data_IF_389229238174
#
_entry.id   IF_389229238174
#
_cell.length_a   1.000
_cell.length_b   1.000
_cell.length_c   1.000
_cell.angle_alpha   90.00
_cell.angle_beta   90.00
_cell.angle_gamma   90.00
#
_symmetry.space_group_name_H-M   'P 1'
#
loop_
_entity.id
_entity.type
_entity.pdbx_description
1 polymer ?
#
# COMPACT_ATOMS: atom_id res chain seq x y z
N UNK A 1 13.23 9.36 20.72
CA UNK A 1 12.26 9.29 21.77
C UNK A 1 10.73 9.10 20.80
N UNK A 2 10.83 7.94 19.78
CA UNK A 2 9.46 7.01 19.53
C UNK A 2 9.98 6.01 19.17
N UNK A 3 10.02 4.93 20.32
CA UNK A 3 10.77 3.68 20.01
C UNK A 3 9.34 2.53 21.01
N UNK A 4 8.66 2.86 21.18
CA UNK A 4 7.27 2.14 21.45
C UNK A 4 6.30 2.46 20.28
N UNK A 5 6.28 1.08 19.53
CA UNK A 5 5.06 0.10 18.59
C UNK A 5 4.97 -1.31 19.71
N UNK A 6 3.62 -1.12 19.54
CA UNK A 6 2.94 -2.68 20.16
C UNK A 6 3.14 -3.56 18.68
N UNK A 7 4.02 -4.81 18.80
CA UNK A 7 4.76 -5.20 17.87
C UNK A 7 4.05 -6.13 17.08
N UNK A 8 2.95 -6.72 17.85
CA UNK A 8 2.51 -8.41 17.15
C UNK A 8 1.96 -8.55 16.21
N UNK A 9 2.46 -7.53 15.39
CA UNK A 9 2.29 -7.61 13.81
C UNK A 9 3.36 -8.14 12.72
N UNK A 10 4.29 -7.66 13.94
CA UNK A 10 5.29 -7.52 13.10
C UNK A 10 6.82 -8.76 12.49
N UNK A 11 6.55 -9.64 12.90
CA UNK A 11 7.01 -11.07 13.12
C UNK A 11 7.49 -11.63 11.84
N UNK A 12 6.30 -12.13 11.33
CA UNK A 12 5.92 -13.25 10.49
C UNK A 12 6.48 -12.89 8.79
N UNK A 13 6.36 -11.36 8.62
CA UNK A 13 5.87 -11.27 7.19
C UNK A 13 6.96 -10.32 6.71
N UNK A 14 8.35 -9.43 7.26
CA UNK A 14 9.49 -8.87 6.53
C UNK A 14 10.63 -9.85 6.86
N UNK A 15 10.42 -10.81 7.39
CA UNK A 15 11.68 -11.90 8.20
C UNK A 15 12.14 -12.53 6.56
N UNK A 16 11.09 -13.06 5.65
CA UNK A 16 11.41 -13.82 4.19
C UNK A 16 12.25 -12.58 3.65
N UNK A 17 12.11 -11.10 3.61
CA UNK A 17 12.79 -10.32 2.52
C UNK A 17 14.20 -10.18 3.29
N UNK A 18 14.28 -9.89 4.68
CA UNK A 18 15.77 -9.47 5.09
C UNK A 18 16.57 -11.08 4.87
N UNK A 19 15.91 -11.76 4.92
CA UNK A 19 16.80 -13.59 4.49
C UNK A 19 17.47 -12.99 2.95
N UNK A 20 16.04 -12.89 2.10
CA UNK A 20 16.10 -12.94 0.96
C UNK A 20 17.07 -11.91 0.48
N UNK A 21 17.44 -11.03 0.73
CA UNK A 21 18.27 -9.42 0.54
C UNK A 21 19.60 -9.78 0.83
N UNK A 22 20.03 -11.19 1.35
CA UNK A 22 21.18 -11.51 1.61
C UNK A 22 21.72 -12.34 1.07
N UNK A 23 20.76 -13.49 0.51
CA UNK A 23 20.97 -14.26 -0.30
C UNK A 23 20.49 -14.15 -2.14
N UNK A 24 20.52 -12.64 -2.15
CA UNK A 24 19.94 -12.02 -3.45
C UNK A 24 20.62 -12.30 -4.60
N UNK A 25 20.02 -12.79 -5.13
CA UNK A 25 20.78 -13.47 -6.70
C UNK A 25 20.05 -12.11 -8.14
N UNK A 26 20.52 -12.35 -8.99
CA UNK A 26 19.74 -11.98 -10.24
C UNK A 26 18.54 -12.60 -10.87
N UNK A 27 18.32 -13.68 -10.19
CA UNK A 27 17.41 -14.69 -11.07
C UNK A 27 15.54 -13.73 -10.66
N UNK A 28 15.69 -13.14 -9.73
CA UNK A 28 14.66 -12.70 -9.46
C UNK A 28 13.58 -13.54 -8.78
N UNK A 29 13.83 -14.49 -8.24
CA UNK A 29 13.33 -15.68 -7.15
C UNK A 29 13.61 -14.71 -5.64
N UNK A 30 13.53 -15.60 -4.61
CA UNK A 30 13.51 -14.78 -3.02
C UNK A 30 13.60 -16.14 -2.94
N UNK A 31 14.80 -16.52 -2.17
CA UNK A 31 15.69 -17.70 -1.47
C UNK A 31 15.66 -17.31 0.07
N UNK A 32 15.17 -18.22 0.86
CA UNK A 32 15.49 -17.83 2.43
C UNK A 32 15.90 -19.04 2.69
N UNK A 33 16.79 -18.56 4.37
CA UNK A 33 17.24 -19.67 5.20
C UNK A 33 16.09 -19.18 6.46
N UNK A 34 15.44 -20.52 6.37
CA UNK A 34 14.31 -20.72 7.50
C UNK A 34 15.26 -20.88 8.56
N UNK A 35 16.43 -21.91 8.83
CA UNK A 35 16.66 -21.72 10.15
C UNK A 35 17.18 -20.47 11.37
N UNK A 36 17.58 -19.51 10.38
CA UNK A 36 17.94 -18.47 11.08
C UNK A 36 16.45 -17.29 10.51
N UNK A 37 15.66 -17.49 9.81
CA UNK A 37 14.42 -16.77 10.19
C UNK A 37 13.89 -17.51 11.84
N UNK A 38 13.74 -19.01 12.18
CA UNK A 38 13.27 -19.07 13.53
C UNK A 38 14.01 -19.11 14.09
N UNK A 39 15.45 -18.73 14.11
CA UNK A 39 16.32 -18.24 15.02
C UNK A 39 15.90 -16.58 15.22
N UNK A 40 15.63 -16.15 14.18
CA UNK A 40 15.18 -14.34 14.40
C UNK A 40 14.10 -14.38 15.34
N UNK A 41 12.97 -15.41 15.29
CA UNK A 41 11.83 -15.34 15.99
C UNK A 41 11.92 -15.62 17.50
N UNK A 42 12.58 -16.03 18.16
CA UNK A 42 13.06 -16.32 19.01
C UNK A 42 13.54 -15.21 19.88
N UNK A 43 14.41 -13.97 18.88
CA UNK A 43 14.70 -13.25 19.37
C UNK A 43 13.84 -12.35 20.20
N UNK A 44 14.18 -11.79 21.02
CA UNK A 44 13.11 -9.85 21.47
C UNK A 44 13.38 -9.10 20.64
N UNK A 45 12.70 -8.11 20.63
CA UNK A 45 12.31 -7.28 20.14
C UNK A 45 14.18 -6.46 19.92
N UNK A 46 14.23 -6.02 20.56
CA UNK A 46 15.63 -4.89 20.63
C UNK A 46 16.38 -5.77 19.91
N UNK A 47 17.16 -7.35 20.07
CA UNK A 47 17.82 -8.01 19.38
C UNK A 47 17.44 -8.09 18.05
N UNK A 48 16.23 -8.13 17.69
CA UNK A 48 15.48 -8.53 15.96
C UNK A 48 16.10 -7.08 15.36
N UNK A 49 15.87 -5.92 16.03
CA UNK A 49 16.42 -4.13 15.22
C UNK A 49 17.70 -4.34 15.03
N UNK A 50 18.77 -5.24 15.75
CA UNK A 50 20.28 -5.47 15.76
C UNK A 50 20.27 -6.74 15.04
N UNK A 51 19.38 -7.81 14.57
CA UNK A 51 20.15 -8.19 13.69
C UNK A 51 20.19 -8.50 12.45
N UNK A 52 21.35 -9.18 12.54
CA UNK A 52 22.09 -8.84 10.74
C UNK A 52 21.94 -10.14 10.49
N UNK A 53 20.90 -10.59 9.08
CA UNK A 53 21.15 -11.63 8.42
C UNK A 53 22.24 -12.03 7.50
N UNK A 54 22.81 -13.29 7.41
CA UNK A 54 23.78 -13.67 6.75
C UNK A 54 23.44 -14.97 5.20
N UNK A 55 23.95 -14.28 4.54
CA UNK A 55 24.17 -15.56 4.04
C UNK A 55 24.41 -17.05 3.63
N UNK A 56 23.88 -17.51 3.39
CA UNK A 56 23.20 -19.40 3.68
C UNK A 56 23.36 -19.95 2.27
N UNK A 57 24.14 -21.34 2.56
CA UNK A 57 24.10 -22.37 1.60
C UNK A 57 22.98 -23.06 1.74
N UNK A 58 22.14 -23.15 3.27
CA UNK A 58 20.73 -23.94 2.89
C UNK A 58 19.63 -22.94 2.94
N UNK A 59 19.64 -22.77 1.58
CA UNK A 59 18.27 -21.31 0.90
C UNK A 59 17.05 -22.26 0.35
N UNK A 60 15.97 -22.41 0.59
CA UNK A 60 15.03 -22.40 -0.19
C UNK A 60 14.39 -21.04 -0.50
N UNK A 61 13.67 -21.67 -2.20
CA UNK A 61 12.82 -20.45 -3.06
C UNK A 61 11.32 -20.46 -2.12
N UNK A 62 11.20 -18.73 -1.98
CA UNK A 62 10.47 -18.64 -1.21
C UNK A 62 9.17 -17.52 -2.06
N UNK A 63 7.93 -17.91 -3.04
CA UNK A 63 7.29 -17.21 -4.14
C UNK A 63 5.76 -16.79 -3.53
N UNK A 64 6.10 -16.16 -2.21
CA UNK A 64 4.80 -16.04 -1.54
C UNK A 64 4.47 -14.45 -1.51
N UNK A 65 6.10 -13.53 -1.42
CA UNK A 65 6.01 -12.42 -1.47
C UNK A 65 6.55 -12.10 -2.56
N UNK A 66 6.20 -10.57 -3.14
CA UNK A 66 6.88 -9.64 -4.01
C UNK A 66 7.69 -9.51 -3.77
N UNK A 67 8.98 -9.73 -4.48
CA UNK A 67 10.43 -9.92 -4.50
C UNK A 67 11.05 -8.00 -4.49
N UNK A 68 9.72 -7.05 -4.62
CA UNK A 68 10.69 -5.74 -4.84
C UNK A 68 10.57 -4.93 -4.04
N UNK A 69 10.43 -5.74 -2.55
CA UNK A 69 10.88 -5.38 -1.26
C UNK A 69 12.26 -5.77 -1.18
N UNK A 70 12.52 -6.88 -1.52
CA UNK A 70 13.83 -7.69 -1.04
C UNK A 70 14.49 -6.47 -1.90
N UNK A 71 14.94 -5.88 -2.79
CA UNK A 71 15.73 -4.66 -3.31
C UNK A 71 16.29 -3.55 -2.36
N UNK A 72 14.39 -3.28 -1.61
CA UNK A 72 14.90 -2.12 -1.31
C UNK A 72 15.50 -2.64 0.26
N UNK A 73 15.45 -3.87 0.90
CA UNK A 73 16.18 -4.09 1.97
C UNK A 73 17.73 -4.19 1.57
N UNK A 74 17.94 -4.77 0.54
CA UNK A 74 19.28 -4.97 0.20
C UNK A 74 19.75 -3.50 -0.13
N UNK A 75 19.13 -2.92 -0.42
CA UNK A 75 20.06 -1.23 -0.63
C UNK A 75 20.37 -0.47 0.58
N UNK A 76 18.92 -0.66 1.29
CA UNK A 76 19.05 -0.52 2.66
C UNK A 76 20.19 -0.59 3.97
N UNK A 77 20.39 -2.43 3.65
CA UNK A 77 21.92 -2.80 4.49
C UNK A 77 22.78 -2.49 3.72
N UNK A 78 22.99 -2.28 2.50
CA UNK A 78 24.71 -2.27 1.57
C UNK A 78 24.67 -0.85 2.45
N UNK A 79 24.10 -0.04 2.10
CA UNK A 79 23.95 2.18 2.46
C UNK A 79 24.53 2.06 4.27
N UNK A 80 23.51 1.35 4.97
CA UNK A 80 23.24 1.61 6.41
C UNK A 80 23.92 -0.23 7.07
N UNK A 81 25.08 -0.49 6.68
CA UNK A 81 26.14 -1.72 6.56
C UNK A 81 26.60 -1.80 8.48
N UNK A 82 26.41 -0.56 9.32
CA UNK A 82 26.90 -0.22 10.31
C UNK A 82 25.14 -0.68 11.63
N UNK A 83 24.54 -0.70 10.94
CA UNK A 83 22.99 -1.03 12.00
C UNK A 83 22.04 -2.44 11.03
N UNK A 84 21.55 -2.99 12.27
CA UNK A 84 20.91 -4.21 11.84
C UNK A 84 19.91 -3.81 10.93
N UNK A 85 19.49 -4.88 10.53
CA UNK A 85 19.08 -4.99 8.96
C UNK A 85 17.49 -4.11 9.15
N UNK A 86 16.66 -4.39 10.35
CA UNK A 86 15.64 -3.94 10.30
C UNK A 86 15.57 -2.34 10.72
N UNK A 87 16.71 -2.25 11.84
CA UNK A 87 17.46 -0.57 11.83
C UNK A 87 17.61 0.55 10.79
N UNK A 88 18.50 -0.56 9.07
CA UNK A 88 18.71 -0.16 8.10
C UNK A 88 17.72 0.39 7.26
N UNK A 89 16.73 -0.33 7.44
CA UNK A 89 15.46 -0.46 6.73
C UNK A 89 14.69 0.60 6.71
N UNK A 90 13.88 1.20 8.57
CA UNK A 90 13.38 2.37 8.97
C UNK A 90 14.59 3.48 8.55
N UNK A 91 15.84 3.56 8.92
CA UNK A 91 16.32 4.77 8.38
C UNK A 91 16.17 5.07 7.05
N UNK A 92 16.60 3.85 6.20
CA UNK A 92 16.19 4.56 4.76
C UNK A 92 14.38 5.05 4.35
N UNK A 93 13.21 4.40 5.24
CA UNK A 93 12.08 5.08 5.08
C UNK A 93 12.14 6.47 5.80
N UNK A 94 12.49 6.42 6.84
CA UNK A 94 12.80 8.46 7.20
C UNK A 94 13.03 9.13 6.53
N UNK A 95 14.68 8.66 6.21
CA UNK A 95 14.90 9.84 5.00
C UNK A 95 14.08 9.72 3.52
N UNK A 96 13.74 9.22 3.18
CA UNK A 96 12.76 9.25 1.90
C UNK A 96 11.75 9.88 2.39
N UNK A 97 11.22 10.11 3.52
CA UNK A 97 9.95 10.48 3.95
C UNK A 97 10.22 11.93 4.34
N UNK A 98 11.45 12.24 5.00
CA UNK A 98 11.60 13.71 5.03
C UNK A 98 11.94 13.90 3.95
N UNK A 99 12.44 13.68 2.87
CA UNK A 99 13.11 14.14 1.34
C UNK A 99 11.35 14.34 0.86
N UNK A 100 10.57 13.60 1.00
CA UNK A 100 9.18 13.40 0.29
C UNK A 100 8.54 14.78 0.98
N UNK A 101 8.48 14.79 2.25
CA UNK A 101 7.95 16.17 2.91
C UNK A 101 8.91 17.35 2.64
N UNK A 102 10.13 17.23 2.73
CA UNK A 102 11.01 18.91 2.12
C UNK A 102 10.14 19.13 0.55
N UNK A 103 10.18 17.87 -0.27
CA UNK A 103 9.90 18.33 -1.98
C UNK A 103 8.43 18.77 -1.86
N UNK A 104 7.45 18.27 -1.00
CA UNK A 104 6.14 18.77 -1.34
C UNK A 104 5.85 20.57 -0.28
N UNK A 105 6.78 20.33 0.53
CA UNK A 105 6.94 21.25 1.47
C UNK A 105 7.50 22.98 0.37
N UNK A 106 8.41 22.49 -0.05
CA UNK A 106 8.93 23.49 -1.38
C UNK A 106 8.28 23.88 -2.61
N UNK A 107 7.33 23.30 -2.93
CA UNK A 107 6.44 23.41 -4.08
C UNK A 107 5.16 24.22 -3.82
N UNK A 108 4.79 24.00 -2.12
CA UNK A 108 3.47 24.77 -2.06
C UNK A 108 3.55 25.97 -1.90
N UNK A 109 3.06 26.92 -2.19
CA UNK A 109 2.97 28.19 -2.49
C UNK A 109 2.67 29.01 -0.75
N UNK A 110 1.11 28.46 -0.69
CA UNK A 110 1.08 29.48 0.85
C UNK A 110 1.87 28.75 2.02
N UNK A 111 2.34 30.24 3.11
CA UNK A 111 2.75 29.47 4.22
C UNK A 111 1.37 28.47 4.95
N UNK A 112 0.61 29.31 4.99
CA UNK A 112 -0.51 28.46 6.00
C UNK A 112 -0.61 26.98 5.41
N UNK A 113 -0.75 26.26 4.40
CA UNK A 113 -0.87 25.52 3.17
C UNK A 113 0.19 24.47 3.60
N UNK A 114 1.91 25.09 3.81
CA UNK A 114 2.77 24.20 4.11
C UNK A 114 2.67 24.28 6.07
N UNK A 115 2.29 24.68 6.53
CA UNK A 115 2.31 24.47 7.86
C UNK A 115 0.88 23.30 8.11
N UNK A 116 -0.43 23.68 7.58
CA UNK A 116 -0.92 21.94 7.68
C UNK A 116 -0.58 20.95 7.01
N UNK A 117 0.31 21.07 5.74
CA UNK A 117 0.89 19.92 5.46
C UNK A 117 1.49 19.50 6.37
N UNK A 118 2.60 20.40 6.92
CA UNK A 118 3.61 19.95 8.06
C UNK A 118 2.84 18.70 8.99
N UNK A 119 1.92 19.41 10.03
CA UNK A 119 1.28 19.05 10.62
C UNK A 119 0.02 17.72 10.65
N UNK A 120 -0.30 17.79 9.38
CA UNK A 120 -1.58 16.75 9.33
C UNK A 120 -0.61 15.64 8.54
N UNK A 121 0.47 15.97 7.70
CA UNK A 121 1.74 14.55 7.42
C UNK A 121 2.38 14.48 7.72
N UNK A 122 3.53 15.48 7.76
CA UNK A 122 4.92 15.07 7.75
C UNK A 122 5.40 14.65 8.90
N UNK A 123 5.10 15.64 9.86
CA UNK A 123 5.23 15.45 11.55
C UNK A 123 4.01 14.69 11.75
N UNK A 124 2.81 14.10 11.77
CA UNK A 124 1.62 13.59 11.93
C UNK A 124 2.37 11.86 12.54
N UNK A 125 1.81 11.46 13.83
CA UNK A 125 2.07 10.81 14.85
C UNK A 125 1.40 9.06 14.02
N UNK A 126 0.32 9.18 13.50
CA UNK A 126 -0.12 8.16 12.24
C UNK A 126 0.84 7.80 11.64
N UNK A 127 1.15 8.97 10.72
CA UNK A 127 1.77 8.98 9.27
C UNK A 127 3.28 8.40 9.54
N UNK A 128 3.92 8.72 10.88
CA UNK A 128 5.34 8.47 11.18
C UNK A 128 5.30 6.57 11.65
N UNK A 129 3.85 6.32 12.30
CA UNK A 129 3.87 4.83 13.02
C UNK A 129 4.06 4.16 11.42
N UNK A 130 3.60 4.42 10.40
CA UNK A 130 3.96 3.72 9.06
C UNK A 130 5.10 3.51 8.68
N UNK A 131 5.77 4.98 8.73
CA UNK A 131 7.02 5.73 7.90
C UNK A 131 8.10 4.42 9.10
N UNK A 132 8.02 4.19 10.18
CA UNK A 132 8.81 3.51 11.04
C UNK A 132 8.44 2.09 11.30
N UNK A 133 7.24 1.61 10.27
CA UNK A 133 6.92 0.78 10.01
C UNK A 133 7.66 -0.09 8.93
N UNK A 134 9.04 -1.44 8.91
CA UNK A 134 9.77 -1.96 8.38
C UNK A 134 9.29 -2.59 7.30
N UNK A 135 8.29 -2.44 6.82
CA UNK A 135 7.77 -3.48 5.49
C UNK A 135 7.42 -2.17 4.33
N UNK A 136 7.14 -3.23 3.05
CA UNK A 136 6.32 -2.64 1.59
C UNK A 136 5.54 -1.77 2.03
N UNK A 137 4.87 -1.63 2.73
CA UNK A 137 3.81 -0.21 2.96
C UNK A 137 3.75 1.30 2.56
N UNK A 138 5.03 1.82 2.76
CA UNK A 138 5.12 2.86 2.97
C UNK A 138 5.85 3.24 1.60
N UNK A 139 6.04 1.93 0.32
CA UNK A 139 6.71 2.79 -0.53
C UNK A 139 5.67 2.79 -1.76
N UNK A 140 4.43 2.88 -1.26
CA UNK A 140 3.14 3.10 -2.19
C UNK A 140 2.88 4.31 -1.76
N UNK A 141 3.90 5.40 -0.97
CA UNK A 141 3.66 6.59 -1.22
C UNK A 141 4.35 7.62 -2.51
N UNK A 142 5.69 7.02 -3.04
CA UNK A 142 6.40 7.40 -4.09
C UNK A 142 5.61 7.98 -5.37
N UNK A 143 4.34 6.93 -5.94
CA UNK A 143 3.36 7.22 -6.84
C UNK A 143 2.88 9.04 -6.88
N UNK A 144 2.40 8.12 -5.47
CA UNK A 144 1.16 10.01 -5.05
C UNK A 144 1.63 10.81 -5.24
N UNK A 145 3.24 10.87 -4.55
CA UNK A 145 4.22 12.29 -4.57
C UNK A 145 4.46 12.79 -5.80
N UNK A 146 4.83 11.49 -6.63
CA UNK A 146 4.86 11.95 -8.12
C UNK A 146 3.86 12.59 -8.91
N UNK A 147 2.95 12.08 -8.42
CA UNK A 147 1.52 12.79 -9.00
C UNK A 147 1.24 14.19 -8.31
N UNK A 148 1.40 14.45 -7.26
CA UNK A 148 1.09 15.81 -6.30
C UNK A 148 2.16 16.63 -7.10
N UNK A 149 3.51 16.42 -7.03
CA UNK A 149 4.76 17.03 -7.64
C UNK A 149 3.92 17.48 -8.35
N UNK A 150 3.67 16.68 -9.73
CA UNK A 150 3.20 17.26 -11.26
C UNK A 150 2.18 18.04 -11.08
N UNK A 151 1.06 17.75 -10.37
CA UNK A 151 -0.17 18.19 -9.96
C UNK A 151 -0.02 19.78 -9.75
N UNK A 152 0.76 19.97 -9.08
CA UNK A 152 1.14 21.44 -8.26
C UNK A 152 2.04 21.89 -9.14
N UNK A 153 2.89 21.77 -9.43
CA UNK A 153 4.21 22.44 -10.14
C UNK A 153 3.74 22.58 -11.95
N UNK A 154 2.98 22.24 -12.26
CA UNK A 154 1.94 22.35 -13.70
C UNK A 154 3.33 21.90 -14.78
N UNK A 155 4.75 21.93 -14.21
CA UNK A 155 5.36 21.41 -15.28
C UNK A 155 5.28 20.18 -16.03
N UNK A 156 5.86 19.97 -17.08
CA UNK A 156 5.65 18.81 -18.15
C UNK A 156 6.13 18.13 -17.95
N UNK A 157 5.87 16.54 -18.00
CA UNK A 157 7.16 15.84 -18.01
C UNK A 157 8.38 15.35 -18.76
N UNK A 158 7.87 15.75 -19.93
CA UNK A 158 9.25 15.82 -20.68
C UNK A 158 9.84 14.27 -20.98
N UNK A 159 11.21 14.20 -21.26
CA UNK A 159 11.76 12.72 -21.09
C UNK A 159 11.55 12.21 -19.63
N UNK A 160 11.76 12.81 -18.61
CA UNK A 160 11.39 12.46 -17.18
C UNK A 160 10.63 10.73 -17.37
N UNK A 161 9.78 11.31 -18.38
CA UNK A 161 8.85 10.11 -17.80
C UNK A 161 9.60 8.36 -18.26
N UNK A 162 10.59 8.25 -19.01
CA UNK A 162 10.84 6.95 -19.38
C UNK A 162 11.50 6.39 -18.57
N UNK A 163 12.29 7.08 -17.30
CA UNK A 163 12.90 7.54 -15.55
C UNK A 163 11.89 6.55 -14.86
N UNK A 164 10.58 7.87 -15.21
CA UNK A 164 9.48 7.47 -14.01
C UNK A 164 8.83 5.98 -14.45
N UNK A 165 8.83 5.44 -15.36
CA UNK A 165 8.50 4.20 -16.05
C UNK A 165 9.33 2.83 -14.98
N UNK A 166 10.31 3.26 -15.20
CA UNK A 166 11.44 2.42 -14.15
C UNK A 166 11.13 2.52 -12.76
N UNK A 167 11.17 3.48 -11.98
CA UNK A 167 10.76 4.01 -10.96
C UNK A 167 8.64 2.86 -10.62
N UNK A 168 8.04 3.59 -11.95
CA UNK A 168 6.63 2.72 -11.58
C UNK A 168 6.86 0.89 -11.64
N UNK A 169 7.56 0.57 -12.49
CA UNK A 169 7.90 -0.49 -12.44
C UNK A 169 8.03 -1.13 -11.36
N UNK A 170 9.54 -0.72 -10.66
CA UNK A 170 10.06 -0.95 -9.09
C UNK A 170 8.95 -0.70 -8.15
N UNK A 171 8.11 0.29 -7.96
CA UNK A 171 7.07 0.48 -7.11
C UNK A 171 6.32 -0.83 -7.31
N UNK A 172 6.01 -1.33 -8.68
CA UNK A 172 4.84 -2.68 -8.75
C UNK A 172 5.55 -3.57 -8.78
N UNK A 173 6.52 -3.97 -8.57
CA UNK A 173 7.30 -5.23 -7.67
C UNK A 173 7.24 -4.86 -6.55
N UNK A 174 7.32 -4.14 -5.91
CA UNK A 174 7.15 -4.11 -4.57
C UNK A 174 5.59 -4.18 -4.05
N UNK A 175 4.60 -3.42 -4.79
CA UNK A 175 3.64 -3.65 -4.45
C UNK A 175 3.01 -3.78 -6.03
N UNK A 176 1.77 -4.61 -6.06
CA UNK A 176 1.01 -4.81 -7.68
C UNK A 176 0.11 -3.33 -7.70
N UNK A 177 -0.52 -3.84 -6.35
CA UNK A 177 -1.72 -2.88 -6.28
C UNK A 177 -1.89 -1.44 -6.52
N UNK A 178 -0.32 -0.60 -6.67
CA UNK A 178 -0.43 0.10 -7.22
C UNK A 178 -0.65 0.59 -8.71
N UNK A 179 -0.88 -0.56 -9.67
CA UNK A 179 -1.18 -0.74 -10.86
C UNK A 179 -1.51 0.41 -11.47
N UNK A 180 -3.55 0.48 -10.84
CA UNK A 180 -4.63 1.26 -11.24
C UNK A 180 -4.21 2.64 -11.23
N UNK A 181 -3.44 3.10 -10.20
CA UNK A 181 -2.48 4.29 -9.90
C UNK A 181 -1.95 4.76 -10.93
N UNK A 182 -0.63 3.70 -11.08
CA UNK A 182 0.22 3.94 -12.21
C UNK A 182 -0.31 4.17 -13.21
N UNK A 183 -1.39 3.29 -13.51
CA UNK A 183 -2.09 3.96 -14.97
C UNK A 183 -2.63 5.15 -14.75
N UNK A 184 -3.54 5.46 -13.94
CA UNK A 184 -4.48 6.54 -14.09
C UNK A 184 -3.11 7.76 -14.12
N UNK A 185 -1.73 7.77 -13.41
CA UNK A 185 -0.97 8.63 -13.41
C UNK A 185 0.11 8.95 -14.97
N UNK A 186 -0.07 7.75 -16.00
CA UNK A 186 -0.10 8.16 -17.00
C UNK A 186 -1.34 8.76 -18.25
N UNK A 187 -2.66 8.15 -17.82
CA UNK A 187 -3.56 9.12 -18.43
C UNK A 187 -3.55 10.43 -18.19
N UNK A 188 -2.79 11.28 -16.79
CA UNK A 188 -3.16 12.26 -16.31
C UNK A 188 -2.36 13.10 -17.39
N UNK A 189 -1.32 12.57 -17.32
CA UNK A 189 -0.14 12.96 -18.40
C UNK A 189 -0.34 12.98 -19.72
N UNK A 190 -1.28 11.85 -20.36
CA UNK A 190 -1.37 12.06 -21.20
C UNK A 190 -2.53 13.55 -21.54
N UNK A 191 -3.36 13.72 -20.68
CA UNK A 191 -4.33 14.95 -21.13
C UNK A 191 -3.61 16.28 -20.38
N UNK A 192 -2.71 16.64 -20.12
CA UNK A 192 -1.48 17.08 -19.36
C UNK A 192 -1.11 18.09 -20.45
N UNK A 193 0.33 17.17 -21.05
CA UNK A 193 1.24 17.18 -21.75
C UNK A 193 0.80 16.71 -23.42
N UNK A 194 -0.09 17.57 -23.85
CA UNK A 194 -0.59 17.15 -25.02
C UNK A 194 0.74 16.78 -26.07
N UNK A 195 1.71 17.77 -25.75
CA UNK A 195 2.95 17.83 -26.45
C UNK A 195 4.06 16.62 -26.60
N UNK A 196 4.15 15.88 -25.33
CA UNK A 196 4.77 14.68 -25.26
C UNK A 196 4.25 13.76 -24.85
N UNK A 197 2.90 13.57 -25.68
CA UNK A 197 1.86 12.42 -26.14
C UNK A 197 2.72 10.85 -26.33
N UNK A 198 3.56 11.51 -27.68
CA UNK A 198 4.10 10.12 -28.14
C UNK A 198 5.35 9.54 -27.13
N UNK A 199 5.63 10.30 -26.39
CA UNK A 199 6.80 10.01 -25.74
C UNK A 199 6.23 9.11 -24.32
N UNK A 200 4.64 9.16 -23.65
CA UNK A 200 4.31 9.15 -22.73
C UNK A 200 3.57 7.80 -23.19
N UNK A 201 2.75 7.50 -24.42
CA UNK A 201 2.48 5.84 -24.72
C UNK A 201 3.58 5.35 -25.29
N UNK A 202 4.52 5.66 -25.75
CA UNK A 202 5.96 4.61 -25.78
C UNK A 202 6.27 4.38 -23.87
N UNK A 203 6.21 5.18 -23.00
CA UNK A 203 6.80 5.18 -21.97
C UNK A 203 5.68 4.15 -21.41
N UNK A 204 4.46 4.78 -21.69
CA UNK A 204 3.04 3.24 -21.41
C UNK A 204 3.46 1.55 -22.10
N UNK A 205 3.39 1.77 -22.67
CA UNK A 205 3.96 0.58 -23.49
C UNK A 205 4.96 -0.12 -23.03
N UNK A 206 6.24 0.61 -22.89
CA UNK A 206 7.39 -0.18 -22.26
C UNK A 206 7.05 -0.36 -21.01
N UNK A 207 6.88 0.42 -19.84
CA UNK A 207 6.22 -0.08 -18.63
C UNK A 207 5.20 -1.29 -18.94
N UNK A 208 4.69 -1.31 -19.45
CA UNK A 208 3.49 -3.07 -19.92
C UNK A 208 4.66 -4.34 -20.64
N UNK A 209 5.29 -3.60 -21.23
CA UNK A 209 6.54 -4.88 -21.94
C UNK A 209 6.77 -5.31 -20.66
N UNK A 210 7.42 -4.96 -19.95
CA UNK A 210 8.33 -4.85 -18.83
C UNK A 210 8.01 -5.53 -17.76
N UNK A 211 6.72 -5.10 -17.47
CA UNK A 211 5.93 -5.83 -16.77
C UNK A 211 5.58 -7.53 -17.02
N UNK A 212 5.69 -7.97 -18.49
CA UNK A 212 5.13 -9.25 -18.90
C UNK A 212 6.49 -9.82 -18.59
N UNK A 213 7.69 -9.27 -18.28
CA UNK A 213 8.84 -10.19 -18.11
C UNK A 213 8.99 -10.94 -16.59
N UNK A 214 8.02 -9.78 -15.73
CA UNK A 214 8.00 -10.06 -14.35
C UNK A 214 7.29 -11.46 -14.09
N UNK A 215 7.99 -12.70 -12.83
CA UNK A 215 7.09 -13.73 -13.15
C UNK A 215 6.14 -13.31 -12.37
N UNK A 216 4.48 -13.95 -12.96
CA UNK A 216 3.70 -13.99 -12.76
C UNK A 216 3.30 -14.90 -11.23
N UNK A 217 2.34 -13.79 -10.26
CA UNK A 217 2.05 -14.74 -8.94
C UNK A 217 1.01 -15.20 -8.98
N UNK A 218 1.00 -16.65 -8.59
CA UNK A 218 0.05 -17.76 -8.85
C UNK A 218 -1.34 -17.69 -7.76
N UNK A 219 -1.12 -16.95 -7.03
CA UNK A 219 -2.55 -16.50 -6.17
C UNK A 219 -3.19 -16.18 -6.55
N UNK A 220 -4.50 -16.26 -6.75
CA UNK A 220 -5.58 -15.42 -7.00
C UNK A 220 -6.18 -14.59 -6.15
N UNK A 221 -7.17 -13.23 -5.90
CA UNK A 221 -7.69 -12.72 -5.06
C UNK A 221 -8.24 -13.07 -4.04
N UNK A 222 -8.75 -14.74 -4.37
CA UNK A 222 -9.72 -15.37 -3.57
C UNK A 222 -10.19 -15.04 -2.14
N UNK A 223 -8.67 -15.70 -1.67
CA UNK A 223 -8.30 -15.36 0.16
C UNK A 223 -8.88 -14.36 0.36
N UNK A 224 -8.09 -13.05 -0.53
CA UNK A 224 -8.96 -12.19 0.18
C UNK A 224 -9.63 -11.36 0.42
N UNK A 225 -10.61 -11.79 -1.28
CA UNK A 225 -11.81 -11.34 -1.23
C UNK A 225 -12.99 -12.56 0.01
N UNK A 226 -12.84 -13.93 -0.27
CA UNK A 226 -13.50 -14.10 1.17
C UNK A 226 -13.09 -13.83 2.43
N UNK A 227 -11.63 -13.81 2.91
CA UNK A 227 -12.07 -12.81 4.52
C UNK A 227 -12.30 -11.49 4.54
N UNK A 228 -12.13 -10.89 3.45
CA UNK A 228 -12.73 -9.61 3.47
C UNK A 228 -13.97 -9.06 3.49
N UNK A 229 -14.74 -10.34 3.65
CA UNK A 229 -16.25 -10.23 4.13
C UNK A 229 -16.46 -9.65 5.03
N UNK A 230 -15.69 -10.54 6.14
CA UNK A 230 -15.30 -10.48 8.03
C UNK A 230 -15.19 -9.00 7.97
N UNK A 231 -14.49 -8.18 7.12
CA UNK A 231 -14.52 -6.84 7.27
C UNK A 231 -15.53 -5.81 8.29
N UNK A 232 -16.71 -6.57 7.81
CA UNK A 232 -18.27 -5.76 8.91
C UNK A 232 -18.78 -7.31 9.23
N UNK A 233 -19.31 -6.90 10.28
CA UNK A 233 -20.79 -7.78 10.50
C UNK A 233 -21.36 -8.32 9.29
N UNK A 234 -21.35 -9.83 9.75
CA UNK A 234 -22.33 -10.58 8.97
C UNK A 234 -22.50 -11.95 9.03
N UNK A 235 -23.52 -12.43 8.84
CA UNK A 235 -24.50 -13.52 9.28
C UNK A 235 -23.76 -14.85 9.00
N UNK A 236 -22.39 -14.85 8.67
CA UNK A 236 -21.83 -16.23 8.84
C UNK A 236 -20.35 -16.34 9.11
N UNK A 237 -20.49 -15.09 10.27
CA UNK A 237 -19.12 -15.17 11.31
C UNK A 237 -18.35 -15.32 11.15
N UNK A 238 -17.96 -14.44 9.39
CA UNK A 238 -16.40 -14.65 8.67
C UNK A 238 -15.83 -13.40 9.18
N UNK A 239 -14.69 -13.66 10.44
CA UNK A 239 -13.59 -12.64 10.87
C UNK A 239 -12.75 -12.04 9.79
N UNK A 240 -11.98 -11.21 9.95
CA UNK A 240 -10.89 -10.00 9.43
C UNK A 240 -9.91 -10.62 9.46
N UNK A 241 -9.59 -12.10 8.90
CA UNK A 241 -8.93 -12.74 9.48
C UNK A 241 -7.88 -13.63 8.38
N UNK A 242 -6.47 -13.96 8.09
CA UNK A 242 -6.28 -15.17 7.02
C UNK A 242 -6.26 -16.85 7.65
N UNK A 243 -6.74 -16.71 8.70
CA UNK A 243 -6.71 -17.73 9.66
C UNK A 243 -8.33 -18.70 9.44
N UNK A 244 -9.82 -17.51 9.07
CA UNK A 244 -10.81 -17.60 8.60
C UNK A 244 -10.44 -19.10 7.18
N UNK A 245 -10.02 -17.98 6.45
CA UNK A 245 -9.74 -19.05 5.30
C UNK A 245 -9.22 -19.94 5.28
N UNK A 246 -8.07 -20.50 5.90
CA UNK A 246 -7.44 -21.92 6.23
C UNK A 246 -8.66 -22.66 6.95
N UNK A 247 -9.37 -21.92 7.99
CA UNK A 247 -10.03 -23.06 8.64
C UNK A 247 -11.26 -23.46 8.64
N UNK A 248 -11.94 -22.65 6.88
CA UNK A 248 -13.13 -23.06 6.22
C UNK A 248 -12.69 -24.05 5.56
N UNK A 249 -11.31 -24.13 4.59
CA UNK A 249 -10.54 -25.05 3.70
C UNK A 249 -10.67 -26.05 4.67
N UNK A 250 -10.39 -26.23 6.05
CA UNK A 250 -10.03 -27.58 6.93
C UNK A 250 -11.32 -28.16 7.18
N UNK A 251 -12.03 -27.59 7.30
CA UNK A 251 -13.62 -27.76 7.98
C UNK A 251 -14.32 -28.53 6.63
N UNK A 252 -13.76 -28.00 5.34
CA UNK A 252 -14.65 -28.19 3.96
C UNK A 252 -14.06 -29.84 3.79
N UNK A 253 -12.65 -29.71 3.82
CA UNK A 253 -11.51 -30.83 3.21
C UNK A 253 -11.15 -31.69 3.55
N UNK A 254 -11.14 -31.71 5.01
CA UNK A 254 -10.39 -32.19 6.22
C UNK A 254 -8.57 -32.29 6.16
N UNK A 255 -8.23 -31.08 5.03
CA UNK A 255 -6.66 -30.83 5.12
C UNK A 255 -6.11 -29.79 5.58
N UNK A 256 -5.41 -29.78 5.85
CA UNK A 256 -4.51 -28.76 6.56
C UNK A 256 -4.03 -27.65 5.41
N UNK A 257 -4.33 -26.46 5.35
CA UNK A 257 -3.44 -25.59 4.72
C UNK A 257 -2.57 -24.43 5.18
N UNK A 258 -1.45 -24.55 5.12
CA UNK A 258 -0.64 -23.67 5.87
C UNK A 258 0.76 -22.99 4.83
N UNK A 259 1.61 -22.00 5.28
CA UNK A 259 2.59 -21.46 4.67
C UNK A 259 3.77 -22.63 3.88
N UNK A 260 3.93 -23.91 4.27
CA UNK A 260 4.35 -25.04 3.88
C UNK A 260 3.50 -25.58 2.23
N UNK A 261 2.70 -25.50 2.52
CA UNK A 261 1.21 -26.09 1.76
C UNK A 261 1.34 -25.22 0.61
N UNK A 262 1.89 -24.28 0.23
CA UNK A 262 2.36 -23.40 -0.92
C UNK A 262 3.17 -24.04 -2.13
N UNK A 263 4.24 -25.03 -1.67
CA UNK A 263 5.08 -25.81 -1.91
C UNK A 263 4.40 -26.68 -3.13
N UNK A 264 3.17 -27.10 -2.89
CA UNK A 264 2.21 -27.89 -3.98
C UNK A 264 1.68 -27.64 -4.17
N UNK A 265 1.46 -27.02 -5.42
CA UNK A 265 0.76 -26.21 -6.73
C UNK A 265 -0.93 -26.86 -6.72
N UNK A 266 -1.15 -27.94 -6.55
CA UNK A 266 -2.57 -28.67 -6.67
C UNK A 266 -3.24 -28.04 -5.20
N UNK A 267 -2.44 -28.26 -4.27
CA UNK A 267 -2.63 -27.67 -2.81
C UNK A 267 -3.42 -26.05 -3.10
N UNK A 268 -2.79 -25.37 -3.63
CA UNK A 268 -2.76 -23.95 -3.33
C UNK A 268 -4.10 -23.82 -5.11
N UNK A 269 -4.18 -24.53 -5.43
CA UNK A 269 -5.35 -24.56 -6.38
C UNK A 269 -6.47 -25.10 -5.93
N UNK A 270 -6.48 -25.92 -5.35
CA UNK A 270 -7.73 -26.96 -4.49
C UNK A 270 -8.06 -25.79 -3.51
N UNK A 271 -7.14 -25.01 -2.77
CA UNK A 271 -7.36 -24.22 -1.64
C UNK A 271 -8.09 -22.75 -2.16
N UNK A 272 -7.85 -22.26 -3.26
CA UNK A 272 -7.93 -20.88 -4.37
C UNK A 272 -9.40 -21.67 -4.29
N UNK A 273 -10.19 -22.57 -4.71
CA UNK A 273 -11.02 -22.82 -5.64
C UNK A 273 -12.49 -23.09 -4.92
N UNK A 274 -11.81 -23.79 -3.25
CA UNK A 274 -12.66 -23.73 -2.33
C UNK A 274 -13.36 -22.48 -1.80
N UNK A 275 -12.33 -21.64 -2.06
CA UNK A 275 -12.67 -20.79 -1.09
C UNK A 275 -13.23 -19.71 -2.21
N UNK A 276 -13.34 -19.88 -3.39
CA UNK A 276 -13.80 -18.92 -4.50
C UNK A 276 -15.46 -19.55 -4.75
N UNK A 277 -15.39 -21.17 -4.55
CA UNK A 277 -16.84 -21.25 -4.76
C UNK A 277 -17.68 -20.72 -3.61
N UNK A 278 -17.04 -20.69 -2.28
CA UNK A 278 -17.82 -20.14 -1.24
C UNK A 278 -18.05 -19.10 -1.03
N UNK A 279 -17.07 -18.09 -1.59
CA UNK A 279 -17.41 -16.51 -1.70
C UNK A 279 -18.48 -16.15 -2.68
N UNK A 280 -18.38 -17.17 -4.10
CA UNK A 280 -19.84 -16.93 -5.27
C UNK A 280 -21.22 -17.90 -4.72
N UNK A 281 -21.09 -18.80 -3.63
CA UNK A 281 -22.17 -18.71 -3.10
C UNK A 281 -22.83 -17.96 -2.09
N UNK A 282 -21.77 -16.82 -1.10
CA UNK A 282 -22.10 -15.78 -0.38
C UNK A 282 -22.77 -14.67 -1.06
N UNK A 283 -21.80 -14.46 -2.10
CA UNK A 283 -22.60 -13.47 -3.43
C UNK A 283 -24.11 -13.30 -3.99
N UNK A 284 -24.54 -14.88 -4.30
CA UNK A 284 -25.46 -15.60 -4.52
C UNK A 284 -26.63 -15.40 -3.91
N UNK A 285 -26.08 -15.52 -2.87
CA UNK A 285 -27.24 -15.41 -1.46
C UNK A 285 -27.14 -14.19 -0.92
N UNK A 286 -26.57 -13.55 -0.63
CA UNK A 286 -26.30 -12.10 0.04
C UNK A 286 -25.81 -10.95 -1.06
N UNK A 287 -26.03 -10.82 -1.84
CA UNK A 287 -25.40 -9.87 -2.93
C UNK A 287 -25.31 -8.35 -2.20
N UNK A 288 -26.47 -8.01 -1.05
CA UNK A 288 -26.23 -6.57 -0.51
C UNK A 288 -25.30 -6.84 0.26
N UNK A 289 -25.09 -7.86 1.29
CA UNK A 289 -23.74 -7.70 2.19
C UNK A 289 -22.56 -7.52 1.36
N UNK A 290 -22.18 -8.01 -0.07
CA UNK A 290 -21.08 -7.31 -0.61
C UNK A 290 -20.76 -6.10 -1.33
N UNK A 291 -22.26 -5.75 -1.76
CA UNK A 291 -22.18 -4.24 -2.22
C UNK A 291 -21.96 -3.49 -1.02
N UNK A 292 -22.56 -3.54 0.57
CA UNK A 292 -22.62 -2.21 1.31
C UNK A 292 -21.03 -2.57 1.54
N UNK A 293 -20.44 -3.48 2.20
CA UNK A 293 -19.30 -3.92 2.48
C UNK A 293 -18.19 -3.06 1.40
N UNK A 294 -18.37 -2.90 0.02
CA UNK A 294 -17.78 -2.46 -0.92
C UNK A 294 -18.25 -0.49 -0.71
N UNK A 295 -19.49 -0.51 -0.50
CA UNK A 295 -19.64 1.08 -0.59
C UNK A 295 -18.91 1.61 0.71
N UNK A 296 -18.75 0.93 2.26
CA UNK A 296 -18.30 1.05 3.11
C UNK A 296 -16.49 1.29 2.95
N UNK A 297 -15.97 -0.10 2.21
CA UNK A 297 -14.19 0.30 2.16
C UNK A 297 -14.36 1.39 1.13
N UNK A 298 -15.16 1.69 -0.09
CA UNK A 298 -14.89 3.38 -0.95
C UNK A 298 -14.88 4.54 0.07
N UNK A 299 -16.36 4.46 1.00
CA UNK A 299 -16.05 5.91 1.31
C UNK A 299 -14.95 5.70 2.41
N UNK A 300 -14.48 4.20 2.94
CA UNK A 300 -13.15 4.63 4.34
C UNK A 300 -12.11 4.94 3.54
N UNK A 301 -11.47 4.87 2.54
CA UNK A 301 -10.61 4.93 2.00
C UNK A 301 -10.48 6.63 1.52
N UNK A 302 -11.00 7.18 1.50
CA UNK A 302 -10.69 8.38 2.08
C UNK A 302 -10.68 9.05 3.03
N UNK A 303 -11.05 8.22 4.29
CA UNK A 303 -10.68 8.05 5.51
C UNK A 303 -9.10 7.89 6.44
N UNK A 304 -9.01 7.40 7.43
CA UNK A 304 -7.61 6.79 7.64
C UNK A 304 -8.12 5.58 8.01
N UNK A 305 -9.13 4.83 6.87
CA UNK A 305 -8.72 3.01 6.90
C UNK A 305 -9.41 2.08 7.81
N UNK A 306 -8.92 1.20 7.55
CA UNK A 306 -10.24 -0.03 8.77
C UNK A 306 -9.02 -0.44 9.35
N UNK A 307 -9.75 -0.87 10.78
CA UNK A 307 -8.59 -1.37 12.15
C UNK A 307 -9.36 -2.88 11.98
N UNK A 308 -9.03 -4.06 12.12
CA UNK A 308 -9.92 -4.84 12.12
C UNK A 308 -9.76 -4.94 13.91
N UNK A 309 -11.15 -5.09 14.31
CA UNK A 309 -11.63 -6.04 15.53
C UNK A 309 -12.37 -4.42 16.06
N UNK A 310 -12.39 -3.22 15.93
CA UNK A 310 -12.51 -1.87 15.90
C UNK A 310 -13.99 -1.27 15.41
N UNK A 311 -15.01 -1.64 16.00
CA UNK A 311 -16.51 -1.08 15.18
C UNK A 311 -16.20 0.72 15.19
N UNK A 312 -16.18 0.74 16.72
CA UNK A 312 -16.02 2.35 16.76
C UNK A 312 -15.27 2.89 15.64
N UNK A 313 -14.14 2.73 15.38
CA UNK A 313 -12.84 3.23 14.75
C UNK A 313 -13.22 3.16 13.28
N UNK A 314 -13.71 1.80 12.61
CA UNK A 314 -14.41 1.96 11.24
C UNK A 314 -15.26 2.69 11.13
N UNK A 315 -16.48 3.12 12.10
CA UNK A 315 -17.68 3.74 11.83
C UNK A 315 -16.98 5.04 11.34
N UNK A 316 -15.82 5.84 12.17
CA UNK A 316 -15.19 7.33 12.46
C UNK A 316 -14.92 7.07 11.08
N UNK A 317 -14.03 6.33 10.71
CA UNK A 317 -13.06 6.39 9.30
C UNK A 317 -13.87 6.32 8.55
N UNK A 318 -15.35 5.81 7.97
CA UNK A 318 -16.32 5.84 6.82
C UNK A 318 -17.05 7.38 7.19
N UNK A 319 -17.40 7.85 8.36
CA UNK A 319 -17.97 9.26 8.20
C UNK A 319 -17.05 10.13 7.97
N UNK A 320 -15.20 10.14 8.60
CA UNK A 320 -14.69 11.11 8.20
C UNK A 320 -14.45 10.84 6.38
N UNK A 321 -14.63 9.73 5.62
CA UNK A 321 -13.91 9.72 4.08
C UNK A 321 -15.69 9.55 3.70
N UNK A 322 -16.66 10.08 4.32
CA UNK A 322 -17.94 11.00 3.67
C UNK A 322 -17.73 12.24 3.54
N UNK A 323 -17.83 12.94 4.80
CA UNK A 323 -16.79 14.32 4.71
C UNK A 323 -15.64 14.69 4.09
N UNK A 324 -14.62 13.82 3.87
CA UNK A 324 -13.69 14.10 2.42
C UNK A 324 -14.29 14.20 1.52
N UNK A 325 -15.16 13.11 0.85
CA UNK A 325 -15.74 13.18 -0.54
C UNK A 325 -16.42 14.31 -0.81
N UNK A 326 -17.34 14.67 0.19
CA UNK A 326 -18.61 15.86 0.38
C UNK A 326 -17.60 17.34 -0.12
N UNK A 327 -16.41 17.22 0.97
CA UNK A 327 -15.25 18.43 0.82
C UNK A 327 -14.95 18.55 -0.59
N UNK A 328 -14.01 17.30 -0.77
CA UNK A 328 -13.05 17.75 -2.26
C UNK A 328 -14.73 17.66 -3.93
N UNK A 329 -15.95 17.22 -3.95
CA UNK A 329 -16.65 17.38 -4.55
C UNK A 329 -17.33 19.10 -4.27
N UNK A 330 -17.11 19.16 -3.31
CA UNK A 330 -18.16 20.77 -3.36
C UNK A 330 -16.98 21.92 -3.75
N UNK A 331 -15.85 21.40 -2.99
CA UNK A 331 -14.60 22.26 -3.78
C UNK A 331 -13.47 21.85 -5.43
N UNK A 332 -14.76 21.30 -5.81
CA UNK A 332 -14.16 20.83 -7.01
C UNK A 332 -13.03 20.44 -7.43
N UNK A 333 -12.47 19.37 -6.52
CA UNK A 333 -10.66 18.68 -6.38
C UNK A 333 -11.56 17.50 -7.25
N UNK A 334 -11.96 17.59 -8.34
CA UNK A 334 -12.67 16.20 -8.87
C UNK A 334 -11.07 15.28 -9.37
N UNK A 335 -10.00 15.78 -9.32
CA UNK A 335 -9.17 15.23 -9.92
C UNK A 335 -7.84 14.31 -8.81
N UNK A 336 -7.90 14.95 -7.55
CA UNK A 336 -7.63 14.57 -6.54
C UNK A 336 -8.44 13.67 -5.89
N UNK A 337 -10.11 13.94 -5.80
CA UNK A 337 -10.89 12.81 -5.06
C UNK A 337 -11.03 11.37 -6.70
N UNK A 338 -10.26 11.73 -7.55
CA UNK A 338 -10.33 10.56 -8.27
C UNK A 338 -9.04 9.63 -8.51
N UNK A 339 -8.20 10.44 -7.82
CA UNK A 339 -6.98 10.01 -7.41
C UNK A 339 -6.48 8.89 -5.97
N UNK A 340 -7.46 9.60 -5.36
CA UNK A 340 -7.76 9.09 -4.13
C UNK A 340 -8.32 7.14 -3.95
N UNK A 341 -9.74 7.63 -4.81
CA UNK A 341 -10.55 6.64 -5.62
C UNK A 341 -9.90 5.35 -6.22
N UNK A 342 -8.93 5.63 -7.15
CA UNK A 342 -8.10 4.53 -8.13
C UNK A 342 -7.00 3.91 -7.20
N UNK A 343 -6.60 4.64 -6.52
CA UNK A 343 -5.04 4.54 -5.48
C UNK A 343 -5.88 3.28 -4.91
N UNK A 344 -7.31 3.37 -4.41
CA UNK A 344 -8.05 2.09 -3.30
C UNK A 344 -8.49 1.21 -4.18
N UNK A 345 -8.61 1.45 -5.90
CA UNK A 345 -9.97 0.65 -6.65
C UNK A 345 -9.40 -0.97 -6.77
N UNK A 346 -8.27 -1.11 -6.41
CA UNK A 346 -7.75 -2.51 -6.79
C UNK A 346 -7.92 -3.34 -5.61
N UNK A 347 -8.18 -3.30 -4.67
CA UNK A 347 -9.15 -4.02 -3.27
C UNK A 347 -10.22 -3.65 -2.45
N UNK A 348 -10.45 -2.46 -2.59
CA UNK A 348 -11.35 -1.90 -1.95
C UNK A 348 -12.99 -2.12 -2.18
N UNK A 349 -13.55 -2.44 -3.48
CA UNK A 349 -14.59 -3.72 -3.95
C UNK A 349 -14.92 -4.80 -3.13
N UNK A 350 -13.46 -5.64 -2.65
CA UNK A 350 -13.68 -6.79 -2.05
C UNK A 350 -12.63 -6.81 -0.40
N UNK A 351 -12.34 -5.98 -0.13
CA UNK A 351 -11.29 -6.11 0.62
C UNK A 351 -11.37 -4.40 1.90
N UNK A 352 -11.18 -4.35 2.87
CA UNK A 352 -11.46 -3.42 3.82
C UNK A 352 -10.05 -2.42 3.61
N UNK A 353 -10.21 -1.11 3.63
CA UNK A 353 -8.73 -0.49 3.36
C UNK A 353 -7.89 -0.26 4.40
N UNK A 354 -7.56 -1.39 4.97
CA UNK A 354 -6.98 -1.11 6.35
C UNK A 354 -5.51 -0.22 6.43
N UNK A 355 -5.48 0.37 6.70
CA UNK A 355 -4.40 1.64 7.59
C UNK A 355 -2.93 1.52 6.15
N UNK A 356 -2.23 0.52 6.48
CA UNK A 356 -1.05 0.02 5.65
C UNK A 356 -1.40 0.38 4.28
N UNK A 357 -2.39 -0.43 3.93
CA UNK A 357 -2.95 -0.17 2.48
C UNK A 357 -3.10 1.08 2.10
N UNK A 358 -3.41 2.12 2.73
CA UNK A 358 -4.01 3.40 2.26
C UNK A 358 -2.30 4.61 2.62
N UNK A 359 -1.29 3.63 3.23
CA UNK A 359 -0.47 4.28 3.55
C UNK A 359 -0.08 5.83 1.88
N UNK A 360 -0.16 5.22 1.06
CA UNK A 360 0.02 6.15 0.01
C UNK A 360 -1.30 7.37 -0.70
N UNK A 361 -2.27 6.75 -0.19
CA UNK A 361 -3.18 7.81 -0.18
C UNK A 361 -3.43 8.92 0.94
N UNK A 362 -2.41 7.98 1.81
CA UNK A 362 -3.04 9.96 2.96
C UNK A 362 -1.77 11.07 2.51
N UNK A 363 -1.25 11.29 1.83
CA UNK A 363 -0.53 12.38 1.46
C UNK A 363 -1.75 12.94 0.15
N UNK A 364 -2.87 12.31 -0.69
CA UNK A 364 -3.29 12.69 -1.60
C UNK A 364 -4.81 13.14 -0.36
N UNK A 365 -5.30 12.44 0.49
CA UNK A 365 -6.02 13.08 1.18
C UNK A 365 -6.00 14.42 2.16
N UNK A 366 -4.71 13.98 3.09
CA UNK A 366 -4.12 15.66 3.30
C UNK A 366 -4.19 16.81 2.32
N UNK A 367 -4.13 16.65 1.06
CA UNK A 367 -3.67 17.94 0.22
C UNK A 367 -4.80 18.32 -0.49
N UNK A 368 -5.61 17.01 -0.53
CA UNK A 368 -7.07 17.37 -0.81
C UNK A 368 -7.86 18.08 -0.17
N UNK A 369 -7.81 17.74 1.40
CA UNK A 369 -8.05 18.65 2.58
C UNK A 369 -7.56 19.93 2.78
N UNK A 370 -6.19 19.66 2.58
CA UNK A 370 -6.23 21.62 2.43
C UNK A 370 -6.52 22.61 1.41
N UNK A 371 -6.85 21.60 -0.04
CA UNK A 371 -7.47 22.69 -0.75
C UNK A 371 -8.32 22.88 -1.02
N UNK A 372 -9.68 22.05 -0.38
CA UNK A 372 -11.20 22.14 -0.06
C UNK A 372 -10.73 23.46 1.15
N UNK A 373 -10.05 23.41 2.35
CA UNK A 373 -10.17 24.69 2.90
C UNK A 373 -10.28 26.28 2.77
N UNK A 374 -8.43 25.58 1.10
CA UNK A 374 -8.18 26.95 0.63
C UNK A 374 -9.74 27.42 -0.30
N UNK A 375 -10.36 26.62 -0.78
CA UNK A 375 -11.65 27.15 -1.73
C UNK A 375 -12.75 27.42 -0.71
N UNK A 376 -13.00 27.07 0.53
CA UNK A 376 -13.92 27.53 1.45
C UNK A 376 -13.76 29.09 1.64
N UNK A 377 -12.35 28.82 2.03
CA UNK A 377 -11.64 30.07 2.98
C UNK A 377 -11.67 31.47 1.93
N UNK A 378 -11.17 31.12 0.75
CA UNK A 378 -11.44 32.18 -0.59
C UNK A 378 -13.21 32.31 -0.73
N UNK A 379 -13.79 31.84 -0.89
CA UNK A 379 -15.32 31.59 -1.01
C UNK A 379 -16.34 32.70 -0.42
N UNK A 380 -15.85 32.21 1.51
CA UNK A 380 -16.35 33.46 2.74
C UNK A 380 -15.98 34.91 2.89
N UNK A 381 -14.49 34.39 2.72
CA UNK A 381 -13.82 35.50 3.39
C UNK A 381 -13.89 36.76 2.77
N UNK A 382 -13.38 36.57 1.02
CA UNK A 382 -12.32 37.34 0.56
C UNK A 382 -13.99 37.94 -0.81
N UNK A 383 -14.88 36.96 -0.32
CA UNK A 383 -16.16 37.97 -1.41
C UNK A 383 -17.21 38.76 -0.11
N UNK A 384 -17.02 38.85 0.83
CA UNK A 384 -17.69 39.29 1.89
C UNK A 384 -16.99 40.71 2.63
N UNK A 385 -15.60 40.87 1.97
CA UNK A 385 -14.57 42.07 2.28
C UNK A 385 -14.90 42.80 0.90
N UNK A 386 -15.22 42.26 -0.51
CA UNK A 386 -15.51 43.31 -1.38
C UNK A 386 -17.53 43.55 -1.53
N UNK A 387 -18.05 43.60 -0.76
CA UNK A 387 -19.10 44.05 -0.34
C UNK A 387 -19.24 45.12 0.42
#
# INVERSE_FOLDING_TARGET
MFYLMSLNQYHNWVMPYLSAAKNFDFSFSMYIDKNQIDEFNKLNLENQFKFVFQSSENIERYDYLPIGFTFVVFFATKIFFFLGDLQAINLLHQIIHIGISFLILNIIEKPRDKFLFLILYAINPIIIYFVNYPFYYFWQVIPATIFLYYFITKKSVGNLIFILSLVFLFIYMIRPSTLFFIVFIYIYFLFKNINDFKKIIFSFFMFLGLLNILPSYKTGPWHTMYVGIGGYENPYNISLSDEEGYLYFKNKTGKIYNSDSFKNEESVKEYFEVLKNRYLEIAKEEPFLLFSNALKNIISSYGFGHKSGDVWLNNLSIFAGLISILLLLYSRQYIIFLAIGIFSFSFTPYFPPIAGYMYGSYILIVFGFIKSLEFIFIKHFIKEASI
#
